data_IF_296734583534
#
_entry.id   IF_296734583534
#
_cell.length_a   1.000
_cell.length_b   1.000
_cell.length_c   1.000
_cell.angle_alpha   90.00
_cell.angle_beta   90.00
_cell.angle_gamma   90.00
#
_symmetry.space_group_name_H-M   'P 1'
#
loop_
_entity.id
_entity.type
_entity.pdbx_description
1 polymer ?
#
# COMPACT_ATOMS: atom_id res chain seq x y z
N UNK A 1 33.88 -24.41 20.09
CA UNK A 1 32.49 -24.36 18.68
C UNK A 1 33.59 -24.69 17.62
N UNK A 2 32.87 -25.42 16.87
CA UNK A 2 33.67 -25.56 15.67
C UNK A 2 33.83 -24.79 14.38
N UNK A 3 35.06 -24.81 13.83
CA UNK A 3 35.22 -23.64 12.28
C UNK A 3 34.13 -23.85 11.70
N UNK A 4 33.51 -24.89 11.61
CA UNK A 4 32.05 -24.92 10.92
C UNK A 4 30.98 -24.39 11.31
N UNK A 5 30.58 -24.56 12.64
CA UNK A 5 29.51 -23.37 13.63
C UNK A 5 30.00 -22.03 13.50
N UNK A 6 31.31 -22.13 13.49
CA UNK A 6 31.41 -20.11 13.53
C UNK A 6 30.58 -19.85 11.86
N UNK A 7 31.61 -20.24 10.48
CA UNK A 7 31.18 -19.97 9.24
C UNK A 7 29.58 -20.09 9.50
N UNK A 8 28.79 -20.81 9.69
CA UNK A 8 27.11 -20.65 9.42
C UNK A 8 26.49 -19.65 10.28
N UNK A 9 26.74 -19.73 11.03
CA UNK A 9 26.68 -18.09 12.22
C UNK A 9 27.06 -17.06 11.52
N UNK A 10 27.99 -16.80 11.04
CA UNK A 10 28.15 -15.81 10.33
C UNK A 10 27.36 -15.43 9.17
N UNK A 11 26.77 -16.07 8.18
CA UNK A 11 26.23 -16.44 7.30
C UNK A 11 24.98 -16.18 7.63
N UNK A 12 24.37 -16.59 8.47
CA UNK A 12 22.95 -16.32 8.90
C UNK A 12 22.84 -14.55 9.45
N UNK A 13 23.93 -14.82 10.50
CA UNK A 13 24.25 -12.73 10.77
C UNK A 13 23.85 -11.92 9.54
N UNK A 14 24.84 -12.35 8.55
CA UNK A 14 24.39 -11.14 7.49
C UNK A 14 23.73 -11.33 6.76
N UNK A 15 22.73 -12.60 6.88
CA UNK A 15 21.46 -12.96 5.82
C UNK A 15 20.21 -11.74 6.70
N UNK A 16 20.86 -11.74 8.28
CA UNK A 16 19.34 -11.28 8.92
C UNK A 16 19.34 -9.71 8.79
N UNK A 17 20.66 -9.60 8.96
CA UNK A 17 21.17 -7.93 8.14
C UNK A 17 20.44 -7.53 7.10
N UNK A 18 20.59 -8.39 5.89
CA UNK A 18 19.97 -7.73 4.39
C UNK A 18 18.91 -8.08 4.60
N UNK A 19 17.92 -8.72 5.30
CA UNK A 19 16.65 -9.15 5.51
C UNK A 19 15.93 -7.72 5.93
N UNK A 20 16.85 -7.25 7.53
CA UNK A 20 15.93 -6.18 7.70
C UNK A 20 16.52 -5.07 7.10
N UNK A 21 17.35 -4.82 6.63
CA UNK A 21 17.63 -3.61 5.54
C UNK A 21 17.31 -3.48 4.32
N UNK A 22 16.07 -4.93 4.08
CA UNK A 22 15.36 -4.55 2.87
C UNK A 22 13.75 -4.26 3.52
N UNK A 23 13.68 -4.19 4.71
CA UNK A 23 12.54 -4.21 5.63
C UNK A 23 12.59 -2.83 5.82
N UNK A 24 13.61 -2.30 6.31
CA UNK A 24 13.57 -0.53 6.56
C UNK A 24 13.43 0.03 5.27
N UNK A 25 14.18 -0.34 4.18
CA UNK A 25 13.74 0.10 2.38
C UNK A 25 11.69 -0.17 2.61
N UNK A 26 11.44 -1.23 2.83
CA UNK A 26 10.07 -1.21 2.21
C UNK A 26 9.29 0.05 2.89
N UNK A 27 9.40 0.28 4.53
CA UNK A 27 9.10 0.22 5.27
C UNK A 27 9.12 2.03 4.86
N UNK A 28 9.89 2.71 4.36
CA UNK A 28 10.48 3.82 3.67
C UNK A 28 9.45 4.40 2.81
N UNK A 29 9.52 2.94 1.47
CA UNK A 29 8.51 3.46 0.60
C UNK A 29 7.29 3.33 0.82
N UNK A 30 6.97 2.60 1.87
CA UNK A 30 5.25 2.29 1.92
C UNK A 30 5.12 3.90 2.93
N UNK A 31 5.61 4.18 3.84
CA UNK A 31 6.10 5.39 4.29
C UNK A 31 5.43 7.41 3.37
N UNK A 32 6.78 6.60 2.71
CA UNK A 32 7.26 8.17 1.64
C UNK A 32 6.08 7.97 1.07
N UNK A 33 5.58 7.37 -0.12
CA UNK A 33 4.26 7.11 -0.94
C UNK A 33 2.70 7.00 -1.10
N UNK A 34 3.10 6.71 0.83
CA UNK A 34 1.71 5.99 1.62
C UNK A 34 0.71 5.03 0.38
N UNK A 35 0.07 4.66 1.74
CA UNK A 35 -1.22 3.55 0.86
C UNK A 35 -2.04 4.72 -0.05
N UNK A 36 -1.52 5.93 -0.20
CA UNK A 36 -3.30 6.62 -1.06
C UNK A 36 -3.66 6.54 -1.96
N UNK A 37 -2.52 5.49 -2.90
CA UNK A 37 -2.86 4.72 -3.81
C UNK A 37 -3.89 3.49 -3.90
N UNK A 38 -3.99 3.15 -2.76
CA UNK A 38 -4.54 1.87 -2.52
C UNK A 38 -5.85 2.00 -1.27
N UNK A 39 -6.30 3.06 -1.08
CA UNK A 39 -7.30 3.81 -0.94
C UNK A 39 -8.48 4.06 -2.00
N UNK A 40 -8.79 2.57 -2.90
CA UNK A 40 -9.62 2.93 -3.97
C UNK A 40 -11.06 3.46 -2.83
N UNK A 41 -11.84 4.04 -3.39
CA UNK A 41 -12.60 4.85 -3.06
C UNK A 41 -13.90 3.82 -2.91
N UNK A 42 -13.70 2.91 -1.36
CA UNK A 42 -15.00 2.05 -1.50
C UNK A 42 -15.81 2.39 -0.64
N UNK A 43 -17.05 2.69 -1.50
CA UNK A 43 -18.60 3.63 -1.21
C UNK A 43 -19.28 1.84 -0.72
N UNK A 44 -19.23 1.81 0.59
CA UNK A 44 -19.93 0.86 1.41
C UNK A 44 -21.08 1.33 1.64
N UNK A 45 -21.85 0.62 1.01
CA UNK A 45 -23.55 0.93 1.15
C UNK A 45 -23.58 -0.69 2.52
N UNK A 46 -24.80 -0.37 3.13
CA UNK A 46 -25.45 -1.42 3.94
C UNK A 46 -25.33 -2.64 3.61
N UNK A 47 -25.56 -2.81 1.95
CA UNK A 47 -25.54 -4.28 1.60
C UNK A 47 -24.67 -4.58 0.42
N UNK A 48 -23.77 -3.67 0.14
CA UNK A 48 -22.76 -3.68 -1.49
C UNK A 48 -21.76 -2.63 -1.28
N UNK A 49 -20.64 -3.52 -1.51
CA UNK A 49 -19.26 -2.44 -1.76
C UNK A 49 -18.93 -2.24 -3.09
N UNK A 50 -19.16 -0.70 -3.46
CA UNK A 50 -18.44 -0.65 -4.86
C UNK A 50 -17.11 -0.38 -4.36
N UNK A 51 -16.19 -0.97 -5.89
CA UNK A 51 -15.01 -0.44 -6.38
C UNK A 51 -14.73 0.34 -7.60
N UNK A 52 -14.82 1.85 -7.23
CA UNK A 52 -14.80 3.13 -8.00
C UNK A 52 -13.60 3.12 -8.58
N UNK A 53 -13.25 2.64 -9.94
CA UNK A 53 -11.83 2.96 -10.50
C UNK A 53 -11.34 4.51 -10.71
N UNK A 54 -9.71 4.84 -10.30
CA UNK A 54 -9.58 6.28 -10.36
C UNK A 54 -9.39 6.65 -11.61
N UNK A 55 -9.72 8.14 -11.67
CA UNK A 55 -10.05 9.72 -10.89
C UNK A 55 -11.25 9.50 -10.70
N UNK A 56 -12.28 8.36 -10.46
CA UNK A 56 -13.39 8.84 -10.10
C UNK A 56 -14.02 8.73 -8.89
N UNK A 57 -14.99 8.93 -8.48
CA UNK A 57 -15.25 9.18 -7.00
C UNK A 57 -16.93 9.33 -7.91
N UNK A 58 -17.65 8.63 -6.31
CA UNK A 58 -19.15 8.18 -6.28
C UNK A 58 -19.89 8.57 -5.37
N UNK A 59 -20.85 9.48 -6.26
CA UNK A 59 -21.05 10.81 -4.82
C UNK A 59 -22.83 10.25 -4.99
N UNK A 60 -23.28 10.37 -3.91
CA UNK A 60 -24.82 9.90 -3.43
C UNK A 60 -25.47 11.35 -3.28
N UNK A 61 -26.14 11.75 -4.60
CA UNK A 61 -26.74 13.11 -4.62
C UNK A 61 -28.60 12.40 -5.23
N UNK A 62 -29.47 13.43 -4.94
CA UNK A 62 -30.59 12.74 -5.09
C UNK A 62 -30.90 12.09 -5.40
N UNK A 63 -31.09 10.99 -4.28
CA UNK A 63 -31.46 9.63 -4.11
C UNK A 63 -30.69 8.66 -5.48
N UNK A 64 -29.90 9.21 -6.02
CA UNK A 64 -29.32 9.05 -7.02
C UNK A 64 -27.84 8.52 -6.66
N UNK A 65 -26.94 7.45 -7.26
CA UNK A 65 -25.57 7.50 -7.25
C UNK A 65 -24.90 7.91 -8.30
N UNK A 66 -24.14 8.64 -8.29
CA UNK A 66 -23.52 9.50 -9.51
C UNK A 66 -21.99 9.35 -9.18
N UNK A 67 -20.99 8.87 -10.85
CA UNK A 67 -19.95 8.95 -10.63
C UNK A 67 -19.28 10.37 -10.79
N UNK A 68 -18.40 10.60 -10.51
CA UNK A 68 -18.01 12.01 -10.77
C UNK A 68 -16.28 11.69 -11.29
N UNK A 69 -16.12 12.49 -12.26
CA UNK A 69 -14.27 12.10 -12.91
C UNK A 69 -13.83 13.60 -11.90
N UNK A 70 -13.27 13.68 -10.93
CA UNK A 70 -12.28 15.23 -10.73
C UNK A 70 -10.91 15.55 -11.70
N UNK A 71 -10.94 15.89 -12.55
CA UNK A 71 -10.15 16.29 -13.76
C UNK A 71 -9.19 17.75 -12.85
N UNK A 72 -8.27 17.72 -11.80
CA UNK A 72 -7.04 18.03 -11.31
C UNK A 72 -6.92 19.07 -12.67
N UNK A 73 -6.99 19.89 -13.06
CA UNK A 73 -6.39 20.83 -14.66
C UNK A 73 -7.16 21.52 -16.00
N UNK A 74 -7.96 22.02 -14.91
CA UNK A 74 -8.56 23.76 -15.77
C UNK A 74 -8.97 24.50 -14.49
N UNK A 75 -7.47 25.01 -14.60
CA UNK A 75 -8.01 27.00 -14.45
C UNK A 75 -7.63 27.30 -15.51
#
# INVERSE_FOLDING_TARGET
MTLQKQIVCIIIAVALVAIMARAVQLYAVVSTFGTEGLERPTVETRTTVYVVPWPWELVYQDKALWMRLDIEGEQ
#
